data_IF_163683355370
#
_entry.id   IF_163683355370
#
_cell.length_a   1.000
_cell.length_b   1.000
_cell.length_c   1.000
_cell.angle_alpha   90.00
_cell.angle_beta   90.00
_cell.angle_gamma   90.00
#
_symmetry.space_group_name_H-M   'P 1'
#
loop_
_entity.id
_entity.type
_entity.pdbx_description
1 polymer ?
#
# COMPACT_ATOMS: atom_id res chain seq x y z
N UNK A 1 2.80 19.00 46.46
CA UNK A 1 2.28 19.67 45.20
C UNK A 1 2.11 18.89 43.57
N UNK A 2 1.03 19.41 43.32
CA UNK A 2 0.23 18.31 42.11
C UNK A 2 1.32 19.20 41.10
N UNK A 3 1.36 18.79 40.03
CA UNK A 3 1.83 19.30 38.74
C UNK A 3 1.59 20.01 38.11
N UNK A 4 2.01 21.33 38.38
CA UNK A 4 0.93 22.67 37.77
C UNK A 4 0.15 23.37 38.56
N UNK A 5 0.23 23.13 39.64
CA UNK A 5 -0.98 24.27 40.68
C UNK A 5 -0.90 25.50 40.88
N UNK A 6 0.18 25.93 40.36
CA UNK A 6 0.32 27.27 40.31
C UNK A 6 0.14 28.10 38.65
N UNK A 7 -0.69 27.27 37.36
CA UNK A 7 -1.35 27.88 36.61
C UNK A 7 -2.37 27.75 36.30
N UNK A 8 -2.77 28.86 35.46
CA UNK A 8 -4.92 29.06 35.32
C UNK A 8 -5.31 27.86 34.77
N UNK A 9 -6.63 27.03 35.22
CA UNK A 9 -6.84 26.18 34.20
C UNK A 9 -7.71 26.65 33.08
N UNK A 10 -7.68 26.17 32.07
CA UNK A 10 -8.65 25.76 30.83
C UNK A 10 -10.32 26.87 30.91
N UNK A 11 -10.58 26.51 32.33
CA UNK A 11 -11.28 27.08 32.46
C UNK A 11 -11.79 28.47 33.07
N UNK A 12 -10.68 28.60 33.79
CA UNK A 12 -9.91 30.09 34.38
C UNK A 12 -9.88 31.33 33.27
N UNK A 13 -8.99 30.70 32.13
CA UNK A 13 -8.34 31.46 31.18
C UNK A 13 -9.87 31.80 30.46
N UNK A 14 -10.69 30.55 29.89
CA UNK A 14 -11.77 31.11 29.36
C UNK A 14 -12.64 31.71 29.54
N UNK A 15 -12.93 32.37 31.16
CA UNK A 15 -13.89 33.16 31.95
C UNK A 15 -13.17 34.41 31.65
N UNK A 16 -11.30 34.57 31.92
CA UNK A 16 -10.66 35.92 31.85
C UNK A 16 -11.02 36.32 30.69
N UNK A 17 -10.87 35.88 29.45
CA UNK A 17 -10.86 35.94 28.23
C UNK A 17 -12.20 36.61 27.81
N UNK A 18 -13.46 35.91 28.35
CA UNK A 18 -14.67 36.39 28.24
C UNK A 18 -15.05 38.14 28.33
N UNK A 19 -14.31 38.11 29.53
CA UNK A 19 -14.44 39.45 29.99
C UNK A 19 -13.72 40.71 29.52
N UNK A 20 -12.98 40.00 28.14
CA UNK A 20 -11.78 41.15 27.59
C UNK A 20 -12.38 41.71 26.36
N UNK A 21 -12.06 42.95 25.88
CA UNK A 21 -12.63 43.33 24.50
C UNK A 21 -11.37 42.54 23.52
N UNK A 22 -12.16 42.98 22.23
CA UNK A 22 -11.33 42.19 21.23
C UNK A 22 -10.08 42.75 20.93
N UNK A 23 -9.62 43.88 20.92
CA UNK A 23 -8.50 44.48 20.90
C UNK A 23 -7.53 44.43 21.97
N UNK A 24 -7.78 44.04 23.39
CA UNK A 24 -7.43 43.07 24.17
C UNK A 24 -7.18 41.82 23.96
N UNK A 25 -7.38 40.98 23.38
CA UNK A 25 -7.52 39.51 22.86
C UNK A 25 -6.47 39.75 22.03
N UNK A 26 -6.38 40.64 20.88
CA UNK A 26 -5.57 40.72 19.64
C UNK A 26 -4.17 40.91 20.29
N UNK A 27 -4.24 41.93 21.03
CA UNK A 27 -2.88 42.06 22.03
C UNK A 27 -2.19 41.21 22.41
N UNK A 28 -2.98 40.48 23.57
CA UNK A 28 -2.61 39.28 23.98
C UNK A 28 -1.76 37.94 23.15
N UNK A 29 -2.49 38.06 21.91
CA UNK A 29 -2.34 36.71 20.84
C UNK A 29 -0.84 37.12 20.04
N UNK A 30 -1.13 38.81 20.31
CA UNK A 30 0.36 39.24 19.57
C UNK A 30 1.36 38.94 20.74
N UNK A 31 1.37 39.35 21.67
CA UNK A 31 2.49 39.11 22.33
C UNK A 31 2.93 37.86 22.84
N UNK A 32 2.30 36.71 23.11
CA UNK A 32 2.18 35.40 22.80
C UNK A 32 2.89 35.33 21.85
N UNK A 33 2.84 35.64 20.59
CA UNK A 33 3.35 35.07 19.25
C UNK A 33 4.76 35.52 19.44
N UNK A 34 4.58 36.46 19.63
CA UNK A 34 6.28 37.34 19.76
C UNK A 34 7.07 36.41 20.96
N UNK A 35 6.48 36.01 22.28
CA UNK A 35 7.26 35.24 23.09
C UNK A 35 7.62 33.99 22.58
N UNK A 36 6.62 33.15 22.08
CA UNK A 36 6.88 31.81 21.88
C UNK A 36 7.03 31.35 20.60
N UNK A 37 8.45 30.52 20.28
CA UNK A 37 7.91 29.99 18.86
C UNK A 37 7.08 28.82 18.19
N UNK A 38 6.65 28.37 19.51
CA UNK A 38 5.62 27.29 19.26
C UNK A 38 4.05 27.87 18.49
N UNK A 39 3.55 28.79 19.52
CA UNK A 39 3.08 30.12 18.95
C UNK A 39 3.18 30.51 17.50
N UNK A 40 4.26 31.24 17.31
CA UNK A 40 4.72 31.17 15.90
C UNK A 40 4.60 30.36 14.85
N UNK A 41 4.90 29.29 14.92
CA UNK A 41 4.90 28.13 14.06
C UNK A 41 3.40 27.31 14.26
N UNK A 42 2.54 27.34 15.47
CA UNK A 42 1.13 26.94 15.28
C UNK A 42 0.27 28.18 14.37
N UNK A 43 0.51 29.77 14.40
CA UNK A 43 -0.56 30.77 14.07
C UNK A 43 -0.12 30.48 12.48
N UNK A 44 1.47 30.39 12.19
CA UNK A 44 1.57 30.21 10.88
C UNK A 44 1.19 28.80 10.12
N UNK A 45 1.15 28.07 10.70
CA UNK A 45 0.77 26.28 10.33
C UNK A 45 -0.63 26.75 9.76
N UNK A 46 -1.62 27.81 10.71
CA UNK A 46 -3.10 27.62 10.79
C UNK A 46 -3.61 28.79 9.21
N UNK A 47 -2.29 30.00 9.58
CA UNK A 47 -3.35 31.30 8.80
C UNK A 47 -1.76 31.61 7.90
N UNK A 48 -0.94 31.34 7.68
CA UNK A 48 0.59 31.55 6.66
C UNK A 48 0.17 30.89 5.36
N UNK A 49 0.74 31.32 4.29
CA UNK A 49 1.09 31.25 3.05
C UNK A 49 1.41 29.15 3.14
N UNK A 50 0.89 28.96 1.97
CA UNK A 50 1.71 27.71 1.27
C UNK A 50 3.16 27.41 1.70
N UNK A 51 4.43 28.30 1.20
CA UNK A 51 5.60 28.23 1.35
C UNK A 51 6.11 28.61 3.05
N UNK A 52 5.47 29.20 3.75
CA UNK A 52 5.83 29.60 5.06
C UNK A 52 5.12 28.41 5.85
N UNK A 53 4.25 27.14 5.55
CA UNK A 53 3.97 25.99 5.89
C UNK A 53 5.14 25.25 5.49
N UNK A 54 5.82 25.17 4.66
CA UNK A 54 6.32 24.15 3.81
C UNK A 54 7.92 24.03 4.51
N UNK A 55 8.12 25.57 4.75
CA UNK A 55 9.20 25.96 5.35
C UNK A 55 9.15 25.36 6.87
N UNK A 56 8.29 25.38 7.59
CA UNK A 56 7.74 24.83 9.12
C UNK A 56 8.23 23.12 8.62
N UNK A 57 7.43 22.71 7.78
CA UNK A 57 7.57 20.70 7.39
C UNK A 57 9.03 20.55 7.48
N UNK A 58 9.87 21.19 6.23
CA UNK A 58 11.50 21.03 6.35
C UNK A 58 11.84 21.78 7.67
N UNK A 59 11.62 22.75 8.53
CA UNK A 59 12.34 22.88 9.88
C UNK A 59 11.85 21.03 10.79
N UNK A 60 10.77 20.56 10.61
CA UNK A 60 10.69 19.59 11.48
C UNK A 60 11.46 18.05 10.54
N UNK A 61 11.36 18.40 9.32
CA UNK A 61 12.21 17.40 8.57
C UNK A 61 13.72 17.35 8.94
N UNK A 62 14.42 18.39 8.92
CA UNK A 62 15.66 17.97 9.44
C UNK A 62 15.78 17.91 11.17
N UNK A 63 14.67 18.05 11.66
CA UNK A 63 15.00 17.62 13.09
C UNK A 63 15.05 16.36 13.14
N UNK A 64 13.91 15.67 12.28
CA UNK A 64 13.78 13.97 12.24
C UNK A 64 15.39 13.82 12.09
N UNK A 65 15.72 14.30 10.89
CA UNK A 65 17.07 13.84 10.50
C UNK A 65 17.98 13.67 10.96
N UNK A 66 17.85 15.12 12.04
CA UNK A 66 19.46 14.86 13.31
C UNK A 66 19.17 14.48 14.06
N UNK A 67 17.83 13.59 14.42
CA UNK A 67 17.67 11.95 15.32
C UNK A 67 18.70 11.37 14.89
N UNK A 68 18.38 10.87 13.38
CA UNK A 68 18.91 9.76 12.90
C UNK A 68 20.47 9.63 12.41
N UNK A 69 20.75 10.89 12.12
CA UNK A 69 22.24 11.14 11.87
C UNK A 69 22.73 12.07 12.52
N UNK A 70 23.35 12.14 13.60
CA UNK A 70 23.66 13.39 14.84
C UNK A 70 24.69 13.75 13.86
N UNK A 71 24.94 15.01 13.71
CA UNK A 71 26.43 15.80 13.58
C UNK A 71 27.38 15.02 14.62
N UNK A 72 27.23 15.08 15.77
CA UNK A 72 28.05 14.83 16.80
C UNK A 72 28.57 13.17 17.53
N UNK A 73 29.47 12.84 17.08
CA UNK A 73 29.51 11.17 17.43
C UNK A 73 29.04 11.07 19.37
N UNK A 74 28.79 11.96 19.75
CA UNK A 74 28.50 11.60 21.19
C UNK A 74 27.34 11.85 21.01
N UNK A 75 26.36 12.19 20.51
CA UNK A 75 25.00 12.32 19.94
C UNK A 75 24.62 11.06 20.39
N UNK A 76 23.75 10.04 21.10
CA UNK A 76 22.76 8.83 21.16
C UNK A 76 21.94 8.95 20.60
N UNK A 77 21.61 8.28 19.76
CA UNK A 77 20.39 7.92 18.63
C UNK A 77 19.33 7.47 19.66
N UNK A 78 18.23 8.42 18.82
CA UNK A 78 17.12 7.67 19.85
C UNK A 78 15.71 7.44 18.95
N UNK A 79 15.16 6.80 18.70
CA UNK A 79 14.25 6.21 17.54
C UNK A 79 13.15 7.49 18.31
N UNK A 80 12.35 7.29 19.73
CA UNK A 80 11.93 7.88 20.45
C UNK A 80 11.74 9.83 20.53
N UNK A 81 13.05 9.79 20.26
CA UNK A 81 13.08 11.72 19.82
C UNK A 81 12.49 12.17 18.49
N UNK A 82 12.45 11.58 17.40
CA UNK A 82 12.35 11.79 16.07
C UNK A 82 10.71 11.12 15.99
N UNK A 83 10.17 10.56 16.67
CA UNK A 83 8.78 10.14 17.13
C UNK A 83 7.90 11.76 17.40
N UNK A 84 8.41 12.06 18.69
CA UNK A 84 8.07 13.26 19.91
C UNK A 84 8.18 14.32 18.42
N UNK A 85 8.83 14.51 17.24
CA UNK A 85 9.25 15.25 16.48
C UNK A 85 7.79 15.28 15.83
N UNK A 86 7.44 14.34 15.29
CA UNK A 86 6.29 14.38 14.33
C UNK A 86 5.42 14.23 15.33
N UNK A 87 4.92 13.85 16.32
CA UNK A 87 3.93 14.37 17.00
C UNK A 87 3.93 15.52 17.50
N UNK A 88 4.99 16.34 17.95
CA UNK A 88 4.47 17.81 17.35
C UNK A 88 4.60 18.45 16.73
N UNK A 89 4.70 18.13 14.95
CA UNK A 89 4.43 18.29 13.90
C UNK A 89 2.76 18.59 13.41
N UNK A 90 1.89 16.97 14.23
CA UNK A 90 0.72 16.43 13.87
C UNK A 90 -0.17 17.41 14.88
N UNK A 91 0.24 18.06 15.82
CA UNK A 91 -0.39 18.94 16.84
C UNK A 91 -0.26 20.22 16.46
N UNK A 92 0.31 20.75 15.23
CA UNK A 92 0.87 22.13 14.74
C UNK A 92 -0.22 21.84 13.53
N UNK A 93 0.08 21.50 12.68
CA UNK A 93 -0.51 21.42 11.20
C UNK A 93 -1.94 20.42 11.41
N UNK A 94 -2.61 21.20 10.69
CA UNK A 94 -4.34 20.26 10.03
C UNK A 94 -4.05 19.89 8.82
N UNK A 95 -3.06 20.20 8.00
CA UNK A 95 -3.11 19.86 6.72
C UNK A 95 -2.79 18.05 6.96
N UNK A 96 -3.45 17.12 6.67
CA UNK A 96 -3.55 15.90 6.59
C UNK A 96 -2.21 15.31 5.69
N UNK A 97 -2.39 15.84 4.31
CA UNK A 97 -1.27 15.59 3.49
C UNK A 97 0.06 15.92 4.05
N UNK A 98 0.78 17.10 4.41
CA UNK A 98 1.84 17.35 4.64
C UNK A 98 1.89 16.31 6.67
N UNK A 99 1.33 16.32 7.52
CA UNK A 99 1.12 15.17 8.13
C UNK A 99 1.81 14.01 7.94
N UNK A 100 0.79 13.16 7.12
CA UNK A 100 1.63 12.23 6.02
C UNK A 100 2.91 12.05 5.74
N UNK A 101 2.82 13.28 5.09
CA UNK A 101 4.65 13.19 4.43
C UNK A 101 6.05 13.66 5.44
N UNK A 102 5.41 13.94 7.01
CA UNK A 102 6.17 13.83 8.12
C UNK A 102 6.40 12.62 8.56
N UNK A 103 5.13 11.98 8.72
CA UNK A 103 5.34 10.55 8.57
C UNK A 103 5.87 9.59 7.89
N UNK A 104 6.02 9.78 6.57
CA UNK A 104 6.60 8.92 5.76
C UNK A 104 8.39 9.08 5.75
N UNK A 105 8.18 10.28 6.10
CA UNK A 105 9.79 11.02 6.34
C UNK A 105 10.39 10.51 7.34
N UNK A 106 9.47 10.34 8.19
CA UNK A 106 10.83 9.32 9.67
C UNK A 106 10.79 8.22 9.19
N UNK A 107 9.95 7.50 8.64
CA UNK A 107 9.82 5.68 8.08
C UNK A 107 11.36 5.52 6.92
N UNK A 108 11.26 6.82 5.87
CA UNK A 108 12.51 6.46 5.26
C UNK A 108 14.01 6.76 5.94
N UNK A 109 13.73 7.77 6.68
CA UNK A 109 15.17 7.57 7.87
C UNK A 109 15.85 6.68 8.53
N UNK A 110 14.39 6.02 8.94
CA UNK A 110 14.60 4.44 9.40
C UNK A 110 14.86 3.46 9.00
N UNK A 111 14.72 3.93 7.52
CA UNK A 111 15.44 2.32 6.31
C UNK A 111 16.46 2.91 6.31
N UNK A 112 16.60 4.52 5.72
CA UNK A 112 18.09 4.93 5.58
C UNK A 112 19.12 4.78 6.63
N UNK A 113 18.59 4.61 8.08
CA UNK A 113 19.41 4.44 8.83
C UNK A 113 19.89 3.07 9.21
N UNK A 114 18.67 1.80 8.58
CA UNK A 114 19.52 0.34 8.87
C UNK A 114 19.66 0.51 7.35
N UNK A 115 20.12 0.78 6.27
CA UNK A 115 21.09 0.49 4.96
C UNK A 115 22.39 0.97 5.22
N UNK A 116 22.50 2.06 5.99
CA UNK A 116 23.39 2.37 6.65
C UNK A 116 24.52 1.72 7.53
N UNK A 117 23.72 1.46 8.72
CA UNK A 117 24.68 0.80 9.72
C UNK A 117 24.29 -0.39 10.15
N UNK A 118 23.67 -1.26 9.50
CA UNK A 118 23.20 -2.58 9.52
C UNK A 118 22.43 -2.46 10.56
N UNK A 119 22.29 -4.19 11.39
CA UNK A 119 21.06 -4.11 12.22
C UNK A 119 20.91 -3.44 13.67
N UNK A 120 20.04 -3.09 13.60
CA UNK A 120 19.54 -2.35 14.96
C UNK A 120 19.49 -2.94 16.27
N UNK A 121 17.63 -3.22 16.30
CA UNK A 121 17.11 -3.65 17.23
C UNK A 121 15.77 -4.28 17.02
N UNK A 122 14.94 -4.92 17.45
CA UNK A 122 13.63 -5.23 17.79
C UNK A 122 12.65 -4.22 17.92
N UNK A 123 13.27 -3.63 18.81
CA UNK A 123 12.48 -2.37 19.34
C UNK A 123 12.54 -1.06 18.52
N UNK A 124 13.45 -1.14 17.58
CA UNK A 124 13.19 0.17 15.94
C UNK A 124 12.47 -0.04 15.64
N UNK A 125 13.32 -1.56 15.03
CA UNK A 125 11.82 -2.14 13.42
C UNK A 125 10.30 -1.58 14.02
N UNK A 126 9.66 -2.38 15.17
CA UNK A 126 8.70 -2.03 15.37
C UNK A 126 8.19 -0.54 15.54
N UNK A 127 9.00 0.41 16.09
CA UNK A 127 8.77 1.67 16.30
C UNK A 127 8.39 2.46 13.69
N UNK A 128 9.11 1.88 13.20
CA UNK A 128 9.61 1.72 12.18
C UNK A 128 7.87 1.75 11.57
N UNK A 129 7.86 0.29 11.56
CA UNK A 129 6.52 -0.62 11.29
C UNK A 129 5.20 0.27 11.88
N UNK A 130 4.97 0.11 12.55
CA UNK A 130 3.99 1.12 13.19
C UNK A 130 3.64 2.06 12.93
N UNK A 131 4.94 3.26 12.54
CA UNK A 131 4.66 4.45 11.54
C UNK A 131 4.38 4.52 10.49
N UNK A 132 4.68 3.20 9.62
CA UNK A 132 4.48 2.49 8.19
C UNK A 132 2.73 2.47 8.40
N UNK A 133 2.91 1.78 9.30
CA UNK A 133 0.74 1.16 9.59
C UNK A 133 -0.33 2.67 9.63
N UNK A 134 0.41 2.95 10.42
CA UNK A 134 0.42 4.23 10.49
C UNK A 134 -0.30 5.09 9.81
N UNK A 135 0.46 5.17 8.44
CA UNK A 135 0.17 6.06 7.16
C UNK A 135 -0.57 5.05 5.94
N UNK A 136 -0.50 3.97 6.38
CA UNK A 136 -1.48 3.17 5.64
C UNK A 136 -3.04 3.58 6.10
N UNK A 137 -3.45 2.88 7.03
CA UNK A 137 -4.03 3.38 7.80
C UNK A 137 -5.02 5.04 7.44
N UNK A 138 -4.10 6.18 7.56
CA UNK A 138 -4.48 7.22 7.27
C UNK A 138 -4.72 7.24 5.68
N UNK A 139 -4.07 6.61 5.05
CA UNK A 139 -4.34 7.18 3.74
C UNK A 139 -5.63 6.26 3.17
N UNK A 140 -6.03 5.13 3.89
CA UNK A 140 -7.43 4.27 3.61
C UNK A 140 -8.54 4.98 4.38
N UNK A 141 -7.99 5.91 4.74
CA UNK A 141 -9.57 6.45 5.60
C UNK A 141 -9.74 7.55 4.68
N UNK A 142 -8.93 8.10 3.47
CA UNK A 142 -9.49 8.89 2.45
C UNK A 142 -10.86 8.16 1.95
N UNK A 143 -11.65 9.34 1.36
CA UNK A 143 -12.69 8.74 0.25
C UNK A 143 -11.91 8.38 -1.02
N UNK A 144 -10.57 9.07 -1.45
CA UNK A 144 -9.97 9.57 -2.84
C UNK A 144 -8.66 8.79 -2.59
N UNK A 145 -8.28 8.82 -4.01
CA UNK A 145 -6.64 8.12 -4.52
C UNK A 145 -5.89 9.41 -4.56
N UNK A 146 -6.07 10.65 -4.43
CA UNK A 146 -5.14 11.94 -4.43
C UNK A 146 -3.80 11.90 -3.28
N UNK A 147 -4.40 11.40 -2.14
CA UNK A 147 -2.96 10.88 -1.15
C UNK A 147 -2.17 10.08 -1.61
N UNK A 148 -2.16 9.18 -1.84
CA UNK A 148 -2.28 7.82 -2.40
C UNK A 148 -1.19 8.55 -3.42
N UNK A 149 -1.90 8.90 -4.64
CA UNK A 149 -1.40 8.89 -5.99
C UNK A 149 0.03 10.01 -5.82
N UNK A 150 0.04 10.96 -4.79
CA UNK A 150 0.90 11.95 -4.83
C UNK A 150 2.47 11.22 -3.93
N UNK A 151 2.21 10.08 -2.95
CA UNK A 151 3.24 9.64 -2.15
C UNK A 151 3.40 8.46 -2.84
N UNK A 152 3.07 7.74 -3.97
CA UNK A 152 3.13 6.40 -4.16
C UNK A 152 4.54 5.88 -4.55
N UNK A 153 5.27 6.62 -5.27
CA UNK A 153 6.84 6.54 -5.30
C UNK A 153 7.56 6.38 -4.08
N UNK A 154 7.14 6.96 -3.03
CA UNK A 154 7.86 6.98 -1.87
C UNK A 154 7.68 5.83 -0.86
N UNK A 155 6.11 5.74 -0.81
CA UNK A 155 5.85 4.18 -0.38
C UNK A 155 6.47 2.98 -0.85
N UNK A 156 6.25 2.86 -2.44
CA UNK A 156 7.05 1.58 -2.71
C UNK A 156 8.70 1.95 -2.56
N UNK A 157 9.00 2.71 -2.62
CA UNK A 157 10.71 2.89 -2.21
C UNK A 157 10.84 2.54 -0.89
N UNK A 158 10.40 2.80 -0.18
CA UNK A 158 10.54 2.38 1.50
C UNK A 158 10.57 0.84 1.20
N UNK A 159 9.54 0.13 0.73
CA UNK A 159 9.75 -1.20 0.74
C UNK A 159 10.56 -1.86 -0.28
N UNK A 160 10.74 -1.13 -1.07
CA UNK A 160 12.14 -1.57 -2.11
C UNK A 160 13.60 -1.31 -1.68
N UNK A 161 13.58 -0.28 -0.79
CA UNK A 161 15.21 -0.04 0.36
C UNK A 161 15.22 -1.15 1.36
N UNK A 162 14.10 -1.70 1.55
CA UNK A 162 14.34 -2.82 2.85
C UNK A 162 14.49 -4.14 2.19
N UNK A 163 14.74 -4.28 0.59
CA UNK A 163 14.93 -5.82 0.66
C UNK A 163 16.17 -6.41 1.25
N UNK A 164 16.20 -7.70 1.94
CA UNK A 164 17.63 -8.04 2.39
C UNK A 164 17.86 -7.72 3.92
N UNK A 165 16.68 -6.70 4.24
CA UNK A 165 17.00 -6.60 5.45
C UNK A 165 16.02 -7.58 6.39
N UNK A 166 16.93 -7.77 7.38
CA UNK A 166 16.50 -9.61 8.24
C UNK A 166 15.07 -9.05 9.07
N UNK A 167 15.42 -9.99 10.23
CA UNK A 167 13.86 -9.58 11.16
C UNK A 167 12.80 -9.77 10.56
N UNK A 168 11.88 -10.10 9.29
CA UNK A 168 10.59 -10.03 8.86
C UNK A 168 10.40 -8.66 9.05
N UNK A 169 11.50 -7.87 8.70
CA UNK A 169 10.67 -6.14 8.32
C UNK A 169 10.44 -5.81 7.29
N UNK A 170 11.58 -6.24 6.28
CA UNK A 170 10.98 -6.11 4.68
C UNK A 170 9.52 -7.05 4.50
N UNK A 171 8.90 -8.08 4.73
CA UNK A 171 8.24 -9.00 4.40
C UNK A 171 7.00 -8.23 5.44
N UNK A 172 7.26 -7.52 6.57
CA UNK A 172 5.94 -6.99 7.75
C UNK A 172 5.68 -5.43 6.72
N UNK A 173 6.11 -4.73 6.25
CA UNK A 173 6.79 -3.15 5.46
C UNK A 173 5.70 -3.74 3.95
N UNK A 174 6.19 -5.02 3.62
CA UNK A 174 5.72 -5.17 1.73
C UNK A 174 4.10 -5.19 2.87
N UNK A 175 3.79 -6.16 3.61
CA UNK A 175 2.34 -6.74 3.82
C UNK A 175 1.62 -5.82 4.30
N UNK A 176 2.19 -4.53 5.07
CA UNK A 176 1.71 -3.23 4.94
C UNK A 176 1.58 -2.19 3.72
N UNK A 177 2.24 -2.38 2.78
CA UNK A 177 1.95 -1.63 1.53
C UNK A 177 0.83 -2.18 0.89
N UNK A 178 0.46 -3.31 0.79
CA UNK A 178 -0.43 -3.83 0.08
C UNK A 178 -1.77 -4.07 0.63
N UNK A 179 -1.44 -3.45 2.11
CA UNK A 179 -3.04 -2.99 2.76
C UNK A 179 -3.75 -1.63 2.19
N UNK A 180 -2.85 -1.23 1.15
CA UNK A 180 -3.46 0.53 0.84
C UNK A 180 -4.39 -0.03 -0.61
N UNK A 181 -5.41 0.43 -0.11
CA UNK A 181 -6.75 0.00 -1.51
C UNK A 181 -6.97 0.97 -2.38
N UNK A 182 -5.64 1.74 -2.61
CA UNK A 182 -5.78 2.29 -4.10
C UNK A 182 -4.45 1.95 -4.69
N UNK A 183 -3.83 0.99 -4.30
CA UNK A 183 -2.63 -0.17 -5.33
C UNK A 183 -3.46 -0.47 -6.59
N UNK A 184 -3.08 -0.39 -7.42
CA UNK A 184 -3.36 -1.06 -9.05
C UNK A 184 -1.75 -1.34 -9.76
N UNK A 185 -2.34 -2.16 -10.61
CA UNK A 185 -1.01 -3.25 -11.45
C UNK A 185 0.36 -2.58 -11.60
N UNK A 186 0.12 -0.81 -11.90
CA UNK A 186 1.13 0.31 -12.28
C UNK A 186 2.18 0.34 -11.04
N UNK A 187 1.48 -0.05 -9.61
CA UNK A 187 2.08 0.58 -8.94
C UNK A 187 3.23 -1.16 -7.74
N UNK A 188 2.84 -2.51 -8.50
CA UNK A 188 3.23 -3.36 -8.32
C UNK A 188 4.69 -4.34 -9.47
N UNK A 189 5.45 -4.88 -8.80
CA UNK A 189 6.25 -5.45 -9.71
C UNK A 189 6.22 -6.46 -10.65
N UNK A 190 5.83 -6.57 -12.14
CA UNK A 190 5.13 -7.61 -12.69
C UNK A 190 6.01 -7.49 -14.39
N UNK A 191 5.62 -8.43 -15.23
CA UNK A 191 5.98 -8.39 -16.84
C UNK A 191 4.89 -8.17 -17.43
N UNK A 192 4.89 -6.86 -17.99
CA UNK A 192 4.54 -5.97 -18.35
C UNK A 192 4.02 -7.12 -20.14
N UNK A 193 4.69 -7.50 -20.52
CA UNK A 193 4.68 -8.43 -22.11
C UNK A 193 3.64 -9.47 -21.55
N UNK A 194 4.45 -10.48 -20.51
CA UNK A 194 3.60 -11.08 -19.96
C UNK A 194 1.65 -11.60 -20.29
N UNK A 195 1.45 -10.15 -18.85
CA UNK A 195 -0.07 -9.61 -18.61
C UNK A 195 -0.37 -9.20 -20.21
N UNK A 196 0.38 -8.89 -21.14
CA UNK A 196 -0.40 -8.25 -22.40
C UNK A 196 -0.69 -8.90 -23.37
N UNK A 197 0.19 -10.37 -23.09
CA UNK A 197 0.11 -11.74 -23.71
C UNK A 197 -1.14 -12.12 -23.22
N UNK A 198 -1.58 -12.42 -21.84
CA UNK A 198 -2.69 -12.98 -21.28
C UNK A 198 -3.94 -12.47 -21.63
N UNK A 199 -4.20 -10.67 -21.75
CA UNK A 199 -5.25 -10.35 -22.41
C UNK A 199 -5.60 -10.43 -23.91
N UNK A 200 -4.38 -10.17 -24.14
CA UNK A 200 -5.18 -10.84 -26.00
C UNK A 200 -5.40 -12.17 -26.09
N UNK A 201 -4.91 -13.11 -25.40
CA UNK A 201 -5.03 -14.40 -25.67
C UNK A 201 -6.61 -14.40 -25.01
N UNK A 202 -6.91 -13.79 -23.84
CA UNK A 202 -8.36 -13.71 -23.91
C UNK A 202 -9.42 -13.16 -24.03
N UNK A 203 -9.00 -11.93 -24.91
CA UNK A 203 -9.80 -11.22 -25.40
C UNK A 203 -10.29 -12.16 -26.94
N UNK A 204 -8.80 -12.78 -27.82
CA UNK A 204 -9.20 -13.47 -29.04
C UNK A 204 -10.09 -14.77 -28.68
N UNK A 205 -10.08 -15.77 -27.85
CA UNK A 205 -11.06 -16.58 -27.15
C UNK A 205 -12.17 -16.36 -26.98
N UNK A 206 -12.61 -15.20 -26.03
CA UNK A 206 -13.87 -14.83 -26.17
C UNK A 206 -14.33 -13.83 -27.30
N UNK A 207 -14.14 -13.36 -28.09
CA UNK A 207 -14.51 -12.85 -29.58
C UNK A 207 -15.56 -14.26 -29.88
N UNK A 208 -14.64 -15.32 -30.06
CA UNK A 208 -14.83 -16.54 -31.00
C UNK A 208 -16.19 -17.57 -30.34
N UNK A 209 -16.62 -16.99 -29.18
CA UNK A 209 -18.23 -17.31 -28.20
C UNK A 209 -19.05 -15.90 -29.19
N UNK A 210 -19.82 -16.85 -30.28
CA UNK A 210 -20.71 -16.28 -31.00
C UNK A 210 -22.01 -15.85 -30.23
N UNK A 211 -22.13 -16.01 -29.35
CA UNK A 211 -23.48 -15.54 -28.46
C UNK A 211 -23.22 -14.25 -27.29
N UNK A 212 -22.35 -13.70 -27.46
CA UNK A 212 -21.26 -12.71 -26.27
C UNK A 212 -21.56 -11.21 -26.74
N UNK A 213 -21.09 -11.01 -27.60
CA UNK A 213 -20.87 -9.27 -28.62
C UNK A 213 -21.71 -9.03 -30.20
N UNK A 214 -22.06 -7.60 -29.41
CA UNK A 214 -22.28 -6.61 -30.66
C UNK A 214 -21.26 -5.78 -30.58
N UNK A 215 -20.79 -4.87 -31.92
CA UNK A 215 -20.06 -3.83 -31.84
C UNK A 215 -19.47 -3.31 -30.84
N UNK A 216 -20.54 -2.65 -30.05
CA UNK A 216 -20.38 -1.51 -29.10
C UNK A 216 -19.78 -2.07 -27.60
N UNK A 217 -20.22 -3.55 -27.44
CA UNK A 217 -20.22 -4.42 -26.31
C UNK A 217 -18.62 -5.17 -26.55
N UNK A 218 -17.77 -5.33 -27.68
CA UNK A 218 -16.66 -5.14 -27.99
C UNK A 218 -15.45 -4.65 -27.60
N UNK A 219 -15.46 -3.44 -27.18
CA UNK A 219 -14.83 -2.34 -26.48
C UNK A 219 -15.33 -2.22 -25.29
N UNK A 220 -16.27 -2.69 -24.53
CA UNK A 220 -16.73 -3.04 -23.10
C UNK A 220 -15.88 -3.72 -22.51
N UNK A 221 -15.91 -5.39 -23.31
CA UNK A 221 -15.30 -6.35 -22.95
C UNK A 221 -14.01 -6.23 -22.78
N UNK A 222 -12.77 -5.77 -23.45
CA UNK A 222 -11.48 -5.57 -23.43
C UNK A 222 -10.93 -5.03 -22.45
N UNK A 223 -11.77 -3.52 -22.31
CA UNK A 223 -12.01 -3.10 -21.12
C UNK A 223 -12.11 -3.89 -19.68
N UNK A 224 -12.98 -4.61 -19.76
CA UNK A 224 -13.39 -5.70 -18.52
C UNK A 224 -12.30 -6.60 -18.32
N UNK A 225 -11.91 -7.25 -19.40
CA UNK A 225 -10.57 -8.51 -19.35
C UNK A 225 -9.42 -7.58 -18.91
N UNK A 226 -9.27 -6.47 -19.35
CA UNK A 226 -8.07 -5.54 -18.78
C UNK A 226 -8.19 -4.96 -17.04
N UNK A 227 -9.42 -4.66 -16.80
CA UNK A 227 -9.45 -4.19 -15.15
C UNK A 227 -9.30 -5.66 -14.41
N UNK A 228 -10.48 -6.81 -14.69
CA UNK A 228 -10.18 -7.85 -13.92
C UNK A 228 -8.87 -8.36 -14.03
N UNK A 229 -8.35 -8.42 -14.88
CA UNK A 229 -6.61 -9.28 -14.99
C UNK A 229 -5.60 -8.45 -14.13
N UNK A 230 -5.84 -7.41 -14.49
CA UNK A 230 -5.28 -5.79 -13.29
C UNK A 230 -5.44 -6.03 -11.95
N UNK A 231 -6.33 -6.22 -11.46
CA UNK A 231 -7.01 -6.14 -9.99
C UNK A 231 -7.05 -7.91 -9.91
N UNK A 232 -6.63 -8.78 -10.36
CA UNK A 232 -6.14 -10.50 -10.05
C UNK A 232 -4.67 -10.36 -10.02
N UNK A 233 -4.01 -9.39 -10.93
CA UNK A 233 -2.20 -9.44 -10.56
C UNK A 233 -1.93 -8.34 -9.26
N UNK A 234 -2.77 -7.66 -8.97
CA UNK A 234 -2.62 -7.06 -7.66
C UNK A 234 -3.25 -7.90 -6.58
N UNK A 235 -4.39 -8.46 -6.70
CA UNK A 235 -4.53 -9.85 -5.77
C UNK A 235 -3.58 -10.58 -5.61
N UNK A 236 -2.79 -11.49 -6.39
CA UNK A 236 -2.01 -12.39 -6.33
C UNK A 236 -1.01 -11.95 -5.79
N UNK A 237 -0.49 -10.66 -6.11
CA UNK A 237 0.72 -9.91 -5.67
C UNK A 237 0.60 -9.36 -4.31
N UNK A 238 -0.44 -9.74 -3.93
CA UNK A 238 -0.69 -9.12 -2.47
C UNK A 238 -0.89 -10.69 -1.63
N UNK A 239 -1.27 -11.50 -1.92
CA UNK A 239 -1.55 -13.06 -0.98
C UNK A 239 0.29 -12.93 -1.12
N UNK A 240 0.76 -13.15 -2.10
CA UNK A 240 2.33 -13.59 -1.99
C UNK A 240 3.17 -12.78 -1.03
N UNK A 241 2.98 -11.19 -1.48
CA UNK A 241 3.51 -10.50 -0.11
C UNK A 241 2.96 -11.14 2.08
N UNK A 242 2.14 -11.53 2.19
CA UNK A 242 1.76 -11.59 2.73
C UNK A 242 1.58 -12.79 3.41
N UNK A 243 2.29 -14.01 2.54
CA UNK A 243 2.28 -15.17 2.56
C UNK A 243 1.46 -16.10 3.11
N UNK A 244 0.09 -15.52 2.78
CA UNK A 244 -1.30 -16.13 2.90
C UNK A 244 -1.30 -17.36 1.58
N UNK A 245 -2.11 -18.46 2.20
CA UNK A 245 -2.87 -19.41 1.18
C UNK A 245 -4.64 -18.45 0.84
N UNK A 246 -4.80 -18.96 -0.42
CA UNK A 246 -6.67 -18.03 -0.60
C UNK A 246 -6.97 -19.07 -1.18
N UNK A 247 -8.00 -19.24 -1.45
CA UNK A 247 -9.16 -19.62 -2.07
C UNK A 247 -9.74 -19.05 -3.71
N UNK A 248 -10.00 -19.88 -4.44
CA UNK A 248 -10.80 -19.23 -5.55
C UNK A 248 -12.23 -18.19 -5.15
N UNK A 249 -12.45 -18.08 -4.21
CA UNK A 249 -13.65 -17.79 -3.67
C UNK A 249 -12.93 -15.83 -2.89
N UNK A 250 -11.97 -16.35 -1.96
CA UNK A 250 -11.41 -15.16 -2.11
C UNK A 250 -11.00 -13.96 -3.21
N UNK A 251 -10.25 -14.53 -3.92
CA UNK A 251 -9.66 -14.24 -5.48
C UNK A 251 -10.60 -13.09 -6.10
N UNK A 252 -12.16 -14.12 -6.31
CA UNK A 252 -13.17 -13.57 -6.72
C UNK A 252 -14.32 -12.83 -6.13
N UNK A 253 -13.57 -12.17 -4.82
CA UNK A 253 -14.39 -11.40 -3.62
C UNK A 253 -13.57 -10.06 -3.95
N UNK A 254 -12.44 -10.68 -3.93
CA UNK A 254 -11.63 -9.53 -4.06
C UNK A 254 -11.99 -8.64 -5.12
N UNK A 255 -12.27 -9.33 -6.42
CA UNK A 255 -12.20 -8.47 -7.84
C UNK A 255 -13.61 -7.99 -7.91
N UNK A 256 -14.13 -8.83 -7.56
CA UNK A 256 -15.70 -8.40 -7.57
C UNK A 256 -16.20 -7.17 -6.67
N UNK A 257 -15.14 -6.86 -5.28
CA UNK A 257 -15.10 -5.71 -4.62
C UNK A 257 -14.56 -4.52 -5.34
N UNK A 258 -13.55 -4.84 -6.17
CA UNK A 258 -12.77 -3.42 -6.82
C UNK A 258 -13.39 -3.15 -7.89
N UNK A 259 -14.10 -4.32 -8.55
CA UNK A 259 -14.62 -4.18 -9.73
C UNK A 259 -16.04 -3.56 -10.33
N UNK A 260 -17.17 -4.25 -9.05
CA UNK A 260 -17.95 -4.36 -9.73
C UNK A 260 -18.66 -5.07 -10.80
N UNK A 261 -17.98 -6.37 -10.89
CA UNK A 261 -18.22 -7.04 -11.73
C UNK A 261 -18.79 -8.13 -11.17
N UNK A 262 -20.02 -9.24 -11.80
CA UNK A 262 -20.75 -10.04 -11.67
C UNK A 262 -19.65 -11.15 -11.45
N UNK A 263 -19.78 -12.04 -10.35
CA UNK A 263 -18.97 -13.46 -10.34
C UNK A 263 -18.92 -13.98 -11.05
N UNK A 264 -20.02 -14.63 -12.23
CA UNK A 264 -19.97 -15.31 -13.46
C UNK A 264 -19.03 -14.87 -14.36
N UNK A 265 -18.92 -13.49 -14.69
CA UNK A 265 -18.02 -12.49 -15.59
C UNK A 265 -16.76 -12.90 -14.87
N UNK A 266 -16.38 -12.40 -13.84
CA UNK A 266 -14.77 -12.78 -12.97
C UNK A 266 -14.32 -14.45 -13.45
N UNK A 267 -15.16 -15.06 -13.10
CA UNK A 267 -14.88 -16.48 -13.18
C UNK A 267 -14.73 -17.16 -14.29
N UNK A 268 -15.46 -16.58 -15.60
CA UNK A 268 -15.19 -16.75 -16.98
C UNK A 268 -14.21 -16.27 -17.19
N UNK A 269 -13.59 -15.09 -16.82
CA UNK A 269 -12.23 -14.61 -17.27
C UNK A 269 -11.30 -14.95 -16.64
N UNK A 270 -11.35 -15.22 -15.21
CA UNK A 270 -10.14 -15.88 -14.50
C UNK A 270 -10.12 -17.49 -15.65
N UNK A 271 -10.82 -18.27 -15.67
CA UNK A 271 -10.77 -19.23 -16.43
C UNK A 271 -10.29 -19.19 -17.55
N UNK A 272 -10.01 -18.23 -18.35
CA UNK A 272 -9.18 -18.48 -19.80
C UNK A 272 -8.57 -18.06 -19.45
N UNK A 273 -7.68 -17.07 -18.42
CA UNK A 273 -5.93 -16.65 -17.77
C UNK A 273 -5.36 -18.33 -17.84
N UNK A 274 -6.19 -19.20 -16.79
CA UNK A 274 -5.88 -20.75 -16.61
C UNK A 274 -5.81 -20.89 -17.67
N UNK A 275 -6.42 -21.44 -18.40
CA UNK A 275 -6.40 -22.02 -20.22
C UNK A 275 -4.71 -21.41 -20.58
N UNK A 276 -5.14 -20.14 -20.60
CA UNK A 276 -3.27 -18.85 -21.29
C UNK A 276 -2.14 -19.93 -20.81
N UNK A 277 -2.42 -19.88 -19.40
CA UNK A 277 -1.67 -20.52 -18.26
C UNK A 277 -1.07 -22.38 -18.56
N UNK A 278 -2.06 -22.39 -18.61
CA UNK A 278 -1.89 -24.39 -19.09
C UNK A 278 -0.98 -24.75 -20.31
N UNK A 279 -1.93 -24.12 -21.74
CA UNK A 279 -1.13 -23.72 -22.88
C UNK A 279 0.26 -23.56 -22.76
N UNK A 280 0.72 -22.70 -21.25
CA UNK A 280 2.15 -22.15 -21.53
C UNK A 280 3.17 -23.56 -20.68
N UNK A 281 2.32 -24.56 -19.88
CA UNK A 281 2.81 -25.35 -19.19
C UNK A 281 3.10 -24.80 -17.78
N UNK A 282 2.18 -24.14 -17.45
CA UNK A 282 2.30 -23.50 -15.91
C UNK A 282 1.81 -23.93 -14.78
N UNK A 283 0.81 -24.87 -15.27
CA UNK A 283 -0.34 -25.70 -14.85
C UNK A 283 0.37 -27.38 -14.09
N UNK A 284 1.29 -27.87 -13.47
CA UNK A 284 1.54 -28.97 -12.82
C UNK A 284 0.65 -30.21 -12.10
N UNK A 285 -0.37 -31.15 -12.81
CA UNK A 285 -0.95 -32.06 -12.17
C UNK A 285 -0.16 -32.80 -11.26
N UNK A 286 0.33 -32.59 -10.10
CA UNK A 286 0.89 -32.83 -9.07
C UNK A 286 0.60 -34.26 -8.65
N UNK A 287 -0.71 -34.86 -8.84
CA UNK A 287 -1.01 -36.11 -8.18
C UNK A 287 -1.20 -37.47 -9.61
N UNK A 288 -0.69 -38.33 -9.09
CA UNK A 288 -0.85 -39.93 -10.07
C UNK A 288 0.58 -40.02 -11.35
N UNK A 289 0.18 -40.62 -11.63
CA UNK A 289 0.98 -41.13 -12.93
C UNK A 289 0.45 -41.61 -13.81
N UNK A 290 1.02 -41.03 -15.62
CA UNK A 290 0.36 -41.49 -16.75
C UNK A 290 0.33 -42.78 -16.64
N UNK A 291 -1.06 -43.15 -16.94
CA UNK A 291 -0.98 -44.78 -17.25
C UNK A 291 -0.55 -45.69 -18.20
N UNK A 292 -0.31 -44.90 -19.56
CA UNK A 292 0.76 -45.69 -20.37
C UNK A 292 2.38 -45.51 -20.06
N UNK A 293 2.60 -44.36 -19.76
CA UNK A 293 4.29 -43.98 -19.76
C UNK A 293 4.90 -44.50 -18.05
N UNK A 294 4.04 -44.20 -17.00
CA UNK A 294 4.45 -43.87 -15.45
C UNK A 294 5.19 -42.59 -15.68
N UNK A 295 5.24 -41.83 -16.05
CA UNK A 295 5.92 -40.30 -15.67
C UNK A 295 4.70 -39.60 -15.27
N UNK A 296 5.58 -39.00 -13.92
CA UNK A 296 4.41 -37.72 -12.86
C UNK A 296 4.61 -36.37 -13.77
N UNK A 297 5.01 -36.46 -15.07
CA UNK A 297 4.98 -35.20 -15.58
C UNK A 297 3.71 -35.00 -16.26
N UNK A 298 2.68 -34.54 -16.06
CA UNK A 298 1.41 -34.27 -16.23
C UNK A 298 0.83 -32.82 -15.60
N UNK A 299 -0.02 -32.45 -16.79
CA UNK A 299 -0.20 -30.90 -16.73
C UNK A 299 -1.96 -30.69 -17.04
N UNK A 300 -2.26 -30.00 -17.00
CA UNK A 300 -4.04 -29.38 -16.83
C UNK A 300 -4.07 -29.13 -18.47
N UNK A 301 -5.07 -29.58 -18.96
CA UNK A 301 -5.33 -29.14 -20.58
C UNK A 301 -6.69 -28.96 -20.16
N UNK A 302 -7.03 -27.92 -21.27
CA UNK A 302 -8.45 -27.26 -21.69
C UNK A 302 -8.88 -28.26 -22.55
N UNK A 303 -10.11 -28.65 -22.22
CA UNK A 303 -11.30 -28.82 -22.76
C UNK A 303 -12.05 -27.52 -23.38
N UNK A 304 -12.35 -27.82 -25.27
CA UNK A 304 -12.49 -27.16 -25.93
C UNK A 304 -14.04 -27.02 -26.06
N UNK A 305 -14.46 -25.79 -25.49
CA UNK A 305 -16.10 -25.57 -25.30
C UNK A 305 -16.84 -26.49 -24.33
N UNK A 306 -15.80 -26.66 -23.40
CA UNK A 306 -15.90 -27.51 -21.88
C UNK A 306 -15.90 -26.28 -20.99
N UNK A 307 -17.56 -26.51 -20.03
CA UNK A 307 -17.28 -25.69 -18.83
C UNK A 307 -17.29 -26.03 -17.58
N UNK A 308 -15.62 -25.60 -17.51
CA UNK A 308 -14.97 -26.55 -16.11
C UNK A 308 -14.71 -27.82 -16.15
N UNK A 309 -13.86 -28.48 -17.00
CA UNK A 309 -13.64 -29.70 -17.18
C UNK A 309 -11.78 -29.64 -17.55
N UNK A 310 -11.55 -30.39 -16.63
CA UNK A 310 -9.67 -30.75 -16.08
C UNK A 310 -9.80 -31.44 -17.15
N UNK A 311 -8.92 -31.62 -18.32
CA UNK A 311 -8.53 -32.83 -19.17
C UNK A 311 -7.11 -33.18 -18.43
N UNK A 312 -6.61 -34.35 -18.22
CA UNK A 312 -4.90 -34.26 -17.73
C UNK A 312 -4.34 -34.70 -18.85
N UNK A 313 -2.84 -34.37 -19.42
CA UNK A 313 -1.75 -34.68 -20.63
C UNK A 313 -0.99 -34.82 -19.69
N UNK A 314 -0.58 -36.39 -20.09
CA UNK A 314 0.89 -36.69 -20.07
C UNK A 314 2.00 -36.00 -20.59
N UNK A 315 2.83 -34.80 -20.93
CA UNK A 315 3.89 -34.44 -20.92
C UNK A 315 5.01 -35.25 -22.08
N UNK A 316 5.28 -36.33 -21.49
CA UNK A 316 5.91 -37.50 -21.91
C UNK A 316 5.77 -38.10 -23.04
N UNK A 317 4.36 -38.77 -23.48
CA UNK A 317 3.62 -39.46 -24.08
C UNK A 317 2.41 -39.39 -24.75
N UNK A 318 1.96 -37.69 -24.35
CA UNK A 318 0.81 -37.41 -25.03
C UNK A 318 -0.49 -38.01 -24.54
N UNK A 319 -0.63 -38.93 -23.64
CA UNK A 319 -1.78 -39.36 -23.18
C UNK A 319 -2.48 -38.63 -22.17
N UNK A 320 -4.00 -38.43 -22.73
CA UNK A 320 -4.79 -37.54 -21.96
C UNK A 320 -6.01 -38.22 -21.34
N UNK A 321 -6.12 -37.73 -20.47
CA UNK A 321 -7.28 -38.76 -19.21
C UNK A 321 -8.31 -37.38 -18.37
N UNK A 322 -9.22 -37.80 -18.17
CA UNK A 322 -10.53 -37.08 -17.30
C UNK A 322 -9.87 -36.98 -15.72
N UNK A 323 -10.11 -36.09 -15.29
CA UNK A 323 -10.05 -36.07 -13.53
C UNK A 323 -11.63 -36.99 -13.18
N UNK A 324 -11.61 -38.09 -12.34
CA UNK A 324 -11.84 -38.60 -11.69
C UNK A 324 -12.34 -37.87 -10.59
#
# INVERSE_FOLDING_TARGET
MKKNDYLLSVTELKNILKKQSREEIIELLLDSYKASIQIKEYITAKYGENDKINQILETYKNKIHDVFFPKSMRGQFKIGEAKKVVNCFKKLCSDEKLVIDIMLYYVEMGVEFTNKYGDINESFYNNVESMYESIVNSINEHNNSEIFGILRKRLKAIVDDTSGIGWGFHDNLSSLYFEIIWIDVKDIDYDENELKQIKEYITERLKQRNNLLDSDKKMDIINTISEIINVDKVFLSKMDAQFRDYSNDDENDFISNKTSYSMELIELILWQKYCYEMDNDYWEYGEGKCSKCGSSELYIKEVLNGNFEDQVICKMCGTEFIRE
#
